data_IF_693514723930
#
_entry.id   IF_693514723930
#
_cell.length_a   1.000
_cell.length_b   1.000
_cell.length_c   1.000
_cell.angle_alpha   90.00
_cell.angle_beta   90.00
_cell.angle_gamma   90.00
#
_symmetry.space_group_name_H-M   'P 1'
#
loop_
_entity.id
_entity.type
_entity.pdbx_description
1 polymer ?
#
# COMPACT_ATOMS: atom_id res chain seq x y z
N UNK A 1 12.53 1.59 -13.63
CA UNK A 1 11.64 1.70 -13.12
C UNK A 1 11.13 0.17 -12.25
N UNK A 2 10.00 0.13 -11.25
CA UNK A 2 9.95 -0.81 -10.20
C UNK A 2 9.07 -1.45 -10.76
N UNK A 3 9.17 -2.60 -11.06
CA UNK A 3 8.16 -3.52 -11.92
C UNK A 3 7.43 -4.56 -10.75
N UNK A 4 6.41 -4.03 -9.79
CA UNK A 4 5.27 -4.63 -9.32
C UNK A 4 4.61 -5.93 -9.78
N UNK A 5 5.14 -7.42 -9.82
CA UNK A 5 4.29 -8.09 -10.82
C UNK A 5 4.10 -9.63 -9.43
N UNK A 6 3.41 -10.56 -9.99
CA UNK A 6 3.00 -11.06 -9.02
C UNK A 6 4.50 -12.20 -8.62
N UNK A 7 5.41 -12.35 -9.10
CA UNK A 7 6.03 -13.07 -9.17
C UNK A 7 7.54 -12.25 -8.06
N UNK A 8 7.03 -10.99 -7.65
CA UNK A 8 8.05 -10.36 -6.43
C UNK A 8 6.73 -9.44 -5.85
N UNK A 9 6.46 -10.35 -5.05
CA UNK A 9 5.48 -9.82 -3.62
C UNK A 9 6.71 -8.54 -2.70
N UNK A 10 5.84 -7.17 -2.67
CA UNK A 10 6.04 -6.21 -1.89
C UNK A 10 5.12 -6.18 -1.00
N UNK A 11 5.69 -5.56 0.18
CA UNK A 11 4.92 -4.47 1.70
C UNK A 11 5.20 -3.11 1.40
N UNK A 12 4.35 -2.24 2.27
CA UNK A 12 4.76 -0.71 2.45
C UNK A 12 4.86 -0.62 3.57
N UNK A 13 5.79 0.18 4.28
CA UNK A 13 5.68 0.37 5.49
C UNK A 13 5.02 1.85 5.75
N UNK A 14 4.03 2.02 6.46
CA UNK A 14 3.24 3.89 6.15
C UNK A 14 2.70 4.07 8.02
N UNK A 15 3.00 5.13 7.91
CA UNK A 15 3.22 5.72 9.67
C UNK A 15 1.94 6.91 9.72
N UNK A 16 0.95 6.16 10.19
CA UNK A 16 -0.22 6.72 10.86
C UNK A 16 -0.36 8.30 11.17
N UNK A 17 -1.32 8.73 10.33
CA UNK A 17 -1.36 10.45 10.10
C UNK A 17 -2.01 11.10 11.29
N UNK A 18 -2.65 10.27 12.20
CA UNK A 18 -3.63 10.71 13.70
C UNK A 18 -3.15 10.71 14.47
N UNK A 19 -2.88 11.33 16.01
CA UNK A 19 -2.61 11.62 16.38
C UNK A 19 -2.11 9.79 17.30
N UNK A 20 -0.80 9.49 17.53
CA UNK A 20 0.34 8.15 17.74
C UNK A 20 1.04 7.69 16.43
N UNK A 21 2.02 8.00 16.31
CA UNK A 21 3.13 7.37 15.61
C UNK A 21 3.70 5.97 15.23
N UNK A 22 1.63 5.02 15.27
CA UNK A 22 2.10 4.18 14.93
C UNK A 22 2.35 3.60 13.50
N UNK A 23 3.19 2.49 12.99
CA UNK A 23 3.67 2.35 11.92
C UNK A 23 2.88 0.51 11.53
N UNK A 24 2.34 1.17 10.35
CA UNK A 24 1.37 -0.41 9.91
C UNK A 24 2.35 -0.71 8.87
N UNK A 25 2.16 -2.64 8.23
CA UNK A 25 2.82 -2.26 6.84
C UNK A 25 1.52 -2.82 6.25
N UNK A 26 1.50 -2.85 4.79
CA UNK A 26 0.77 -3.44 4.29
C UNK A 26 1.21 -4.10 2.93
N UNK A 27 0.41 -4.77 2.06
CA UNK A 27 0.92 -5.81 0.75
C UNK A 27 0.53 -5.31 -0.11
N UNK A 28 1.30 -4.83 -1.28
CA UNK A 28 1.28 -4.39 -2.49
C UNK A 28 0.71 -5.74 -3.44
N UNK A 29 -0.32 -5.60 -3.76
CA UNK A 29 -1.29 -6.48 -4.71
C UNK A 29 -1.02 -6.18 -6.26
N UNK A 30 -0.69 -5.24 -6.38
CA UNK A 30 -0.17 -5.12 -7.66
C UNK A 30 -0.45 -3.41 -8.62
N UNK A 31 -0.53 -3.14 -9.73
CA UNK A 31 -0.84 -1.89 -10.22
C UNK A 31 -2.67 -2.11 -10.28
N UNK A 32 -3.29 -0.82 -10.09
CA UNK A 32 -4.82 -0.51 -10.49
C UNK A 32 -4.82 0.42 -11.67
N UNK A 33 -5.46 0.16 -12.71
CA UNK A 33 -5.23 1.11 -13.71
C UNK A 33 -7.33 1.78 -13.80
N UNK A 34 -7.24 3.05 -13.27
CA UNK A 34 -9.02 4.08 -13.47
C UNK A 34 -8.24 4.34 -15.05
N UNK A 35 -9.45 4.96 -15.64
CA UNK A 35 -9.67 5.47 -16.83
C UNK A 35 -8.41 6.71 -16.46
N UNK A 36 -7.80 7.36 -15.98
CA UNK A 36 -7.36 8.62 -15.87
C UNK A 36 -6.24 8.16 -14.97
N UNK A 37 -5.95 7.56 -14.37
CA UNK A 37 -5.01 7.43 -13.29
C UNK A 37 -4.43 6.09 -12.83
N UNK A 38 -3.27 6.09 -12.86
CA UNK A 38 -2.89 4.61 -12.43
C UNK A 38 -2.09 4.54 -11.25
N UNK A 39 -2.99 4.10 -9.86
CA UNK A 39 -2.46 3.67 -8.83
C UNK A 39 -2.03 2.37 -8.57
N UNK A 40 -1.73 2.19 -6.73
CA UNK A 40 -0.74 0.99 -6.71
C UNK A 40 -1.93 0.70 -5.49
N UNK A 41 -2.46 -0.81 -6.13
CA UNK A 41 -3.39 -1.59 -4.93
C UNK A 41 -2.72 -2.24 -3.76
N UNK A 42 -3.30 -1.89 -2.58
CA UNK A 42 -2.46 -2.25 -1.37
C UNK A 42 -3.82 -3.51 -0.83
N UNK A 43 -3.14 -3.83 -0.01
CA UNK A 43 -3.95 -4.86 1.38
C UNK A 43 -3.13 -4.41 2.48
N UNK A 44 -4.22 -4.56 3.17
CA UNK A 44 -4.76 -4.07 4.86
C UNK A 44 -4.59 -5.51 5.26
N UNK A 45 -3.71 -5.80 6.19
CA UNK A 45 -3.61 -7.36 6.95
C UNK A 45 -4.94 -7.38 8.08
N UNK A 46 -5.63 -6.28 8.56
CA UNK A 46 -6.69 -5.77 9.00
C UNK A 46 -8.28 -6.33 8.49
N UNK A 47 -8.20 -6.79 6.89
CA UNK A 47 -9.12 -6.86 6.09
C UNK A 47 -9.25 -8.00 5.88
N UNK A 48 -10.63 -8.32 5.77
CA UNK A 48 -11.33 -10.18 5.46
C UNK A 48 -11.08 -10.43 4.12
N UNK A 49 -11.66 -11.19 3.33
CA UNK A 49 -11.53 -11.56 2.24
C UNK A 49 -12.79 -10.64 1.28
N UNK A 50 -13.35 -10.36 2.04
CA UNK A 50 -15.14 -9.48 1.86
C UNK A 50 -14.63 -7.94 1.47
N UNK A 51 -13.28 -7.52 2.10
CA UNK A 51 -12.67 -5.82 2.35
C UNK A 51 -12.49 -6.01 0.61
N UNK A 52 -12.69 -4.91 -0.20
CA UNK A 52 -12.22 -4.98 -1.16
C UNK A 52 -10.57 -4.07 -1.00
N UNK A 53 -9.93 -3.57 -2.26
CA UNK A 53 -8.89 -3.30 -2.41
C UNK A 53 -8.65 -1.97 -1.35
N UNK A 54 -7.58 -1.40 -1.02
CA UNK A 54 -7.16 -0.16 -0.40
C UNK A 54 -6.26 0.27 -1.66
N UNK A 55 -5.84 1.67 -1.86
CA UNK A 55 -5.28 2.49 -2.83
C UNK A 55 -4.19 3.23 -2.26
N UNK A 56 -3.06 2.76 -2.40
CA UNK A 56 -1.75 4.09 -2.06
C UNK A 56 -1.87 5.07 -3.35
N UNK A 57 -1.86 6.38 -2.74
CA UNK A 57 -2.22 7.48 -4.00
C UNK A 57 -0.66 7.83 -4.47
N UNK A 58 -0.10 7.96 -6.10
CA UNK A 58 1.36 7.66 -6.15
C UNK A 58 1.48 9.07 -5.78
N UNK A 59 0.60 9.91 -5.82
CA UNK A 59 0.70 11.77 -5.76
C UNK A 59 1.41 12.23 -4.65
N UNK A 60 0.49 11.69 -3.38
CA UNK A 60 0.76 12.27 -1.97
C UNK A 60 1.28 11.26 -1.29
N UNK A 61 1.43 9.66 -1.03
CA UNK A 61 2.23 8.77 -0.86
C UNK A 61 0.96 8.62 0.28
N UNK A 62 -0.09 8.63 0.35
CA UNK A 62 -1.20 8.69 1.20
C UNK A 62 -1.87 7.07 1.10
N UNK A 63 -2.04 6.33 2.14
CA UNK A 63 -3.22 5.18 2.53
C UNK A 63 -4.07 5.55 2.89
N UNK A 64 -5.71 5.36 2.04
CA UNK A 64 -6.69 5.46 3.23
C UNK A 64 -7.28 4.21 3.73
N UNK A 65 -7.54 3.45 4.76
CA UNK A 65 -8.36 2.26 4.92
C UNK A 65 -8.55 2.27 6.62
N UNK A 66 -9.91 1.42 6.79
CA UNK A 66 -10.42 1.65 8.15
C UNK A 66 -10.52 2.68 8.75
N UNK A 67 -10.71 3.17 8.01
CA UNK A 67 -11.25 4.98 8.59
C UNK A 67 -9.66 5.55 9.13
N UNK A 68 -8.79 4.75 9.04
CA UNK A 68 -7.32 5.60 9.05
C UNK A 68 -6.63 5.56 7.82
N UNK A 69 -5.81 7.09 7.84
CA UNK A 69 -5.28 7.50 6.42
C UNK A 69 -3.09 7.29 7.33
N UNK A 70 -2.64 6.50 6.24
CA UNK A 70 -1.54 6.28 6.83
C UNK A 70 -0.26 7.10 5.70
N UNK A 71 0.66 7.57 5.83
CA UNK A 71 1.64 7.75 4.89
C UNK A 71 2.53 6.84 4.64
N UNK A 72 2.83 6.39 3.42
CA UNK A 72 4.62 5.82 3.48
C UNK A 72 5.92 6.31 3.78
N UNK A 73 6.43 5.79 4.68
CA UNK A 73 6.79 6.61 5.47
C UNK A 73 8.80 5.74 5.17
N UNK A 74 8.50 4.85 4.46
CA UNK A 74 9.51 4.11 3.20
C UNK A 74 9.50 3.98 2.15
N UNK A 75 10.57 3.61 1.15
CA UNK A 75 10.07 2.96 -0.06
C UNK A 75 9.38 1.41 -0.03
N UNK A 76 9.29 1.00 -1.70
CA UNK A 76 8.59 -0.64 -1.40
C UNK A 76 9.97 -1.72 -0.99
N UNK A 77 9.32 -2.34 -0.47
CA UNK A 77 10.31 -3.62 0.05
C UNK A 77 9.90 -4.99 -0.64
N UNK A 78 10.99 -5.58 -0.93
CA UNK A 78 11.08 -6.90 -2.16
C UNK A 78 10.52 -7.91 -0.63
N UNK A 79 9.83 -9.28 -0.89
CA UNK A 79 9.42 -9.94 0.30
C UNK A 79 11.17 -11.03 -0.20
N UNK A 80 12.04 -11.16 -1.43
CA UNK A 80 13.03 -11.41 -1.72
C UNK A 80 14.30 -10.61 -1.32
N UNK A 81 14.79 -11.35 -0.27
CA UNK A 81 16.55 -10.94 -0.30
C UNK A 81 16.88 -10.94 -2.14
N UNK A 82 17.46 -9.81 -2.29
CA UNK A 82 18.70 -9.74 -3.69
C UNK A 82 19.73 -10.71 -3.42
#
# INVERSE_FOLDING_TARGET
>A
MLEINANRPYWVSALKQTRGKDRHALVVRGYANFDFYKTISVWNPWSNSSYGYDLLDPSSHLISTHGVVFKQDSGLFSWHYL
#
